data_IF_784669951519
#
_entry.id   IF_784669951519
#
_cell.length_a   1.000
_cell.length_b   1.000
_cell.length_c   1.000
_cell.angle_alpha   90.00
_cell.angle_beta   90.00
_cell.angle_gamma   90.00
#
_symmetry.space_group_name_H-M   'P 1'
#
loop_
_entity.id
_entity.type
_entity.pdbx_description
1 polymer ?
#
# COMPACT_ATOMS: atom_id res chain seq x y z
N UNK A 1 1.46 10.84 20.60
CA UNK A 1 1.34 9.98 19.62
C UNK A 1 0.01 10.17 18.72
N UNK A 2 0.26 10.63 17.58
CA UNK A 2 -1.00 10.69 16.58
C UNK A 2 -1.46 9.51 16.38
N UNK A 3 -2.64 9.78 17.02
CA UNK A 3 -4.06 8.72 16.06
C UNK A 3 -4.88 9.26 15.02
N UNK A 4 -4.85 8.63 14.12
CA UNK A 4 -5.98 8.62 12.74
C UNK A 4 -7.15 7.68 12.66
N UNK A 5 -8.09 8.19 12.31
CA UNK A 5 -9.59 7.76 12.21
C UNK A 5 -9.91 7.09 10.95
N UNK A 6 -9.94 6.04 10.11
CA UNK A 6 -11.40 6.64 9.38
C UNK A 6 -12.34 5.32 9.55
N UNK A 7 -13.97 5.87 9.30
CA UNK A 7 -14.91 4.94 9.63
C UNK A 7 -16.03 4.49 8.73
N UNK A 8 -16.26 3.28 8.78
CA UNK A 8 -17.56 2.91 7.89
C UNK A 8 -18.33 2.39 8.80
N UNK A 9 -19.70 3.15 7.76
CA UNK A 9 -20.72 2.77 8.01
C UNK A 9 -21.50 1.61 7.24
N UNK A 10 -22.01 0.11 7.61
CA UNK A 10 -22.99 -0.57 6.78
C UNK A 10 -24.00 -0.97 7.01
N UNK A 11 -24.77 -0.86 5.84
CA UNK A 11 -26.10 -1.52 5.66
C UNK A 11 -26.57 -3.14 4.90
N UNK A 12 -26.75 -3.59 5.93
CA UNK A 12 -27.73 -4.90 5.00
C UNK A 12 -26.91 -6.30 5.20
N UNK A 13 -27.02 -6.92 4.07
CA UNK A 13 -26.52 -8.48 4.66
C UNK A 13 -24.59 -8.02 3.39
N UNK A 14 -24.43 -9.26 3.88
CA UNK A 14 -22.71 -9.60 3.00
C UNK A 14 -22.98 -9.00 1.30
N UNK A 15 -23.95 -9.89 0.66
CA UNK A 15 -23.96 -9.87 -0.59
C UNK A 15 -25.34 -8.49 -1.01
N UNK A 16 -25.71 -8.11 -0.57
CA UNK A 16 -27.19 -6.80 -0.54
C UNK A 16 -27.04 -6.32 0.03
N UNK A 17 -26.14 -5.81 1.01
CA UNK A 17 -25.70 -4.89 1.64
C UNK A 17 -24.55 -4.18 1.25
N UNK A 18 -24.25 -2.70 1.67
CA UNK A 18 -23.45 -1.88 0.86
C UNK A 18 -23.02 -0.57 1.76
N UNK A 19 -21.41 -0.31 2.11
CA UNK A 19 -21.38 1.01 3.06
C UNK A 19 -20.72 1.45 2.52
N UNK A 20 -20.19 2.87 3.23
CA UNK A 20 -19.08 4.07 3.28
C UNK A 20 -18.22 3.75 3.99
N UNK A 21 -17.06 3.78 3.21
CA UNK A 21 -15.96 4.36 4.16
C UNK A 21 -15.52 5.96 4.02
N UNK A 22 -14.88 6.56 4.96
CA UNK A 22 -14.73 7.54 5.82
C UNK A 22 -13.48 7.95 6.19
N UNK A 23 -12.62 8.64 5.49
CA UNK A 23 -11.44 8.84 5.92
C UNK A 23 -11.38 10.84 6.95
N UNK A 24 -11.78 9.86 8.27
CA UNK A 24 -12.33 10.81 9.49
C UNK A 24 -11.77 11.85 9.53
N UNK A 25 -10.41 11.71 10.08
CA UNK A 25 -8.98 12.64 10.41
C UNK A 25 -8.66 13.62 9.61
N UNK A 26 -8.51 13.36 8.13
CA UNK A 26 -8.70 14.15 7.27
C UNK A 26 -9.67 15.10 6.72
N UNK A 27 -10.54 14.56 6.81
CA UNK A 27 -12.15 14.79 5.87
C UNK A 27 -12.01 14.35 4.48
N UNK A 28 -10.97 13.91 4.04
CA UNK A 28 -10.82 14.55 2.50
C UNK A 28 -11.88 13.55 1.66
N UNK A 29 -12.44 12.47 1.96
CA UNK A 29 -13.57 12.01 1.36
C UNK A 29 -14.02 10.68 2.27
N UNK A 30 -14.98 10.28 1.10
CA UNK A 30 -16.25 9.29 1.50
C UNK A 30 -16.54 8.62 0.30
N UNK A 31 -16.58 7.23 0.30
CA UNK A 31 -16.12 5.82 -0.74
C UNK A 31 -16.56 5.10 -0.33
N UNK A 32 -17.87 4.60 -1.32
CA UNK A 32 -18.54 3.18 -1.59
C UNK A 32 -17.77 2.02 -1.23
N UNK A 33 -18.16 1.33 -0.61
CA UNK A 33 -17.97 -0.09 -0.86
C UNK A 33 -19.00 -1.30 -0.69
N UNK A 34 -18.61 -2.44 -1.08
CA UNK A 34 -19.39 -3.63 -1.46
C UNK A 34 -18.75 -5.02 -1.43
N UNK A 35 -19.55 -5.94 -0.56
CA UNK A 35 -18.67 -7.67 -1.07
C UNK A 35 -18.75 -7.96 -2.33
N UNK A 36 -20.09 -7.36 -3.10
CA UNK A 36 -20.18 -8.06 -4.62
C UNK A 36 -18.77 -7.94 -5.37
N UNK A 37 -19.01 -6.29 -4.88
CA UNK A 37 -17.61 -5.51 -5.96
C UNK A 37 -16.22 -5.67 -5.47
N UNK A 38 -15.87 -5.77 -3.89
CA UNK A 38 -14.86 -6.19 -3.92
C UNK A 38 -14.10 -7.28 -4.61
N UNK A 39 -15.07 -8.47 -4.60
CA UNK A 39 -14.90 -9.91 -5.25
C UNK A 39 -15.11 -9.89 -6.33
N UNK A 40 -15.38 -8.70 -7.25
CA UNK A 40 -15.23 -8.78 -8.79
C UNK A 40 -13.83 -8.36 -9.71
N UNK A 41 -13.86 -8.71 -10.63
CA UNK A 41 -12.19 -8.36 -11.05
C UNK A 41 -12.00 -7.04 -11.32
N UNK A 42 -12.69 -6.69 -11.71
CA UNK A 42 -12.68 -4.77 -12.19
C UNK A 42 -13.14 -3.93 -11.16
N UNK A 43 -13.99 -3.95 -9.70
CA UNK A 43 -14.02 -3.60 -8.82
C UNK A 43 -14.86 -2.55 -8.78
N UNK A 44 -15.82 -2.87 -9.85
CA UNK A 44 -17.03 -2.01 -10.28
C UNK A 44 -17.07 -0.46 -9.74
N UNK A 45 -15.93 0.02 -9.96
CA UNK A 45 -15.74 1.74 -10.05
C UNK A 45 -15.90 2.32 -8.74
N UNK A 46 -15.97 1.15 -7.99
CA UNK A 46 -15.85 1.39 -6.07
C UNK A 46 -14.40 1.10 -5.51
N UNK A 47 -13.98 1.39 -4.38
CA UNK A 47 -13.14 1.16 -2.90
C UNK A 47 -13.27 -0.19 -2.64
N UNK A 48 -12.29 -0.59 -2.19
CA UNK A 48 -12.07 -1.99 -1.28
C UNK A 48 -11.31 -2.07 -0.38
N UNK A 49 -11.43 -2.91 0.38
CA UNK A 49 -10.00 -3.04 1.45
C UNK A 49 -8.76 -3.42 0.99
N UNK A 50 -8.60 -3.76 -0.01
CA UNK A 50 -7.16 -4.42 -0.99
C UNK A 50 -6.55 -2.52 -1.33
N UNK A 51 -7.43 -2.02 -1.90
CA UNK A 51 -7.02 -0.46 -2.73
C UNK A 51 -6.80 0.23 -1.45
N UNK A 52 -7.27 0.40 -0.57
CA UNK A 52 -7.07 1.21 0.54
C UNK A 52 -5.98 0.71 1.19
N UNK A 53 -5.71 -0.37 1.95
CA UNK A 53 -4.22 -1.22 2.12
C UNK A 53 -3.31 -1.02 1.14
N UNK A 54 -3.44 -0.41 0.02
CA UNK A 54 -2.38 -0.53 -0.73
C UNK A 54 -2.25 0.81 -1.47
N UNK A 55 -2.97 2.12 -0.70
CA UNK A 55 -2.82 3.24 -1.10
C UNK A 55 -2.05 3.55 0.36
N UNK A 56 -1.93 3.01 1.51
CA UNK A 56 -1.25 3.10 2.71
C UNK A 56 0.03 2.99 3.03
N UNK A 57 -0.34 1.14 2.24
CA UNK A 57 1.61 0.66 1.88
C UNK A 57 2.36 1.77 0.68
N UNK A 58 1.63 1.73 -0.50
CA UNK A 58 2.94 2.44 -1.39
C UNK A 58 2.80 4.23 -0.67
N UNK A 59 2.00 4.95 0.10
CA UNK A 59 2.45 6.33 0.74
C UNK A 59 3.48 5.81 1.76
N UNK A 60 3.64 4.76 2.35
CA UNK A 60 4.03 4.20 3.88
C UNK A 60 5.60 4.28 3.31
N UNK A 61 5.60 3.61 2.32
CA UNK A 61 7.16 2.81 1.07
C UNK A 61 7.55 3.90 0.66
N UNK A 62 6.92 4.87 0.07
CA UNK A 62 7.77 5.84 -0.81
C UNK A 62 8.08 6.80 0.73
N UNK A 63 7.66 7.15 1.82
CA UNK A 63 8.38 8.13 2.96
C UNK A 63 9.92 7.00 3.57
N UNK A 64 9.24 5.82 3.69
CA UNK A 64 10.17 5.52 4.19
C UNK A 64 11.49 4.61 3.37
N UNK A 65 11.19 5.05 1.85
CA UNK A 65 12.45 5.13 0.68
C UNK A 65 13.24 6.55 0.88
N UNK A 66 12.60 7.39 0.72
CA UNK A 66 12.86 8.60 0.90
C UNK A 66 13.65 9.08 1.93
N UNK A 67 13.65 8.38 3.29
CA UNK A 67 13.84 8.49 4.35
C UNK A 67 15.45 7.39 4.41
N UNK A 68 15.34 6.26 3.73
CA UNK A 68 16.82 4.80 3.56
C UNK A 68 17.68 6.20 2.67
N UNK A 69 17.26 6.88 1.48
CA UNK A 69 18.34 7.70 0.72
C UNK A 69 19.12 8.82 1.44
N UNK A 70 18.25 9.33 2.33
CA UNK A 70 18.38 10.83 3.12
C UNK A 70 19.73 9.97 3.82
N UNK A 71 19.57 9.51 4.95
CA UNK A 71 20.40 8.47 5.78
C UNK A 71 21.48 7.67 5.08
N UNK A 72 21.64 7.73 3.55
CA UNK A 72 22.72 7.68 2.76
C UNK A 72 23.30 8.63 1.97
N UNK A 73 22.73 9.79 2.48
CA UNK A 73 23.13 11.34 1.80
C UNK A 73 23.22 11.45 0.82
N UNK A 74 22.39 10.90 0.18
CA UNK A 74 21.40 10.69 -1.62
C UNK A 74 20.23 12.06 -1.06
N UNK A 75 19.98 12.49 -2.30
CA UNK A 75 19.32 13.69 -2.69
C UNK A 75 17.82 13.04 -3.40
N UNK A 76 16.82 12.08 -2.47
CA UNK A 76 15.85 11.70 -3.53
C UNK A 76 15.65 13.00 -4.49
N UNK A 77 14.91 12.61 -5.56
CA UNK A 77 14.09 13.80 -6.73
C UNK A 77 12.77 13.22 -6.91
N UNK A 78 12.70 12.07 -7.05
CA UNK A 78 11.36 11.55 -7.68
C UNK A 78 10.99 10.40 -7.62
N UNK A 79 9.91 9.72 -7.46
CA UNK A 79 9.52 8.27 -7.37
C UNK A 79 7.92 8.28 -6.85
N UNK A 80 7.78 7.00 -8.14
CA UNK A 80 6.75 6.11 -8.11
C UNK A 80 6.56 4.78 -7.46
N UNK A 81 5.37 4.56 -6.45
CA UNK A 81 5.56 3.19 -6.01
C UNK A 81 4.07 3.37 -5.98
N UNK A 82 3.44 1.53 -6.38
CA UNK A 82 2.58 1.10 -6.86
C UNK A 82 2.92 -0.42 -5.58
N UNK A 83 1.17 -0.47 -5.25
CA UNK A 83 1.01 -1.82 -4.13
C UNK A 83 0.27 -2.52 -5.57
N UNK A 84 0.29 -3.83 -5.56
CA UNK A 84 -1.04 -4.32 -5.92
C UNK A 84 -0.90 -5.74 -4.61
N UNK A 85 -1.90 -5.76 -4.42
CA UNK A 85 -2.35 -6.54 -3.01
C UNK A 85 -3.60 -7.18 -3.72
N UNK A 86 -3.06 -8.63 -3.11
CA UNK A 86 -4.06 -9.76 -3.69
C UNK A 86 -4.57 -10.61 -2.88
N UNK A 87 -5.67 -10.69 -2.80
CA UNK A 87 -7.03 -11.27 -1.78
C UNK A 87 -6.97 -12.90 -2.74
N UNK A 88 -7.13 -13.71 -1.75
CA UNK A 88 -7.47 -14.89 -2.49
C UNK A 88 -8.07 -16.01 -1.38
N UNK A 89 -8.55 -17.11 -1.71
CA UNK A 89 -9.25 -18.38 -1.21
C UNK A 89 -8.65 -19.44 -0.09
N UNK A 90 -7.64 -18.87 1.03
CA UNK A 90 -6.90 -19.69 1.44
C UNK A 90 -7.52 -21.15 2.29
N UNK A 91 -7.13 -22.45 1.57
CA UNK A 91 -8.10 -23.48 2.49
C UNK A 91 -8.43 -23.75 4.08
N UNK A 92 -6.91 -23.22 4.62
CA UNK A 92 -7.37 -23.40 5.78
C UNK A 92 -7.30 -21.91 6.67
N UNK A 93 -7.45 -20.60 6.04
CA UNK A 93 -7.49 -19.30 6.61
C UNK A 93 -8.88 -18.97 6.07
N UNK A 94 -9.48 -19.57 4.91
CA UNK A 94 -10.47 -18.81 4.19
C UNK A 94 -10.34 -17.33 3.16
N UNK A 95 -10.91 -16.34 3.31
CA UNK A 95 -10.92 -15.21 2.39
C UNK A 95 -9.50 -14.24 3.03
N UNK A 96 -8.70 -14.23 2.36
CA UNK A 96 -7.12 -14.02 2.51
C UNK A 96 -6.62 -13.17 2.27
N UNK A 97 -5.76 -11.82 2.26
CA UNK A 97 -4.86 -11.29 1.80
C UNK A 97 -2.95 -12.06 1.49
N UNK A 98 -3.30 -12.44 0.37
CA UNK A 98 -1.72 -13.03 0.53
C UNK A 98 -0.89 -12.75 -0.06
N UNK A 99 -0.61 -11.83 -0.58
CA UNK A 99 0.58 -10.97 -1.17
C UNK A 99 0.17 -9.49 -1.55
N UNK A 100 1.53 -8.80 -1.17
CA UNK A 100 1.50 -7.67 -1.20
C UNK A 100 2.93 -7.12 -2.64
N UNK A 101 3.11 -6.57 -3.98
CA UNK A 101 3.86 -6.53 -4.46
C UNK A 101 3.74 -4.88 -4.87
N UNK A 102 5.10 -4.29 -3.82
CA UNK A 102 5.84 -3.34 -4.10
C UNK A 102 6.47 -3.38 -5.18
N UNK A 103 6.23 -2.29 -6.83
CA UNK A 103 7.01 -1.92 -6.98
C UNK A 103 7.38 -0.22 -7.40
N UNK A 104 8.63 0.05 -7.21
CA UNK A 104 9.07 1.17 -7.04
C UNK A 104 9.87 1.61 -8.55
N UNK A 105 10.21 2.41 -9.10
CA UNK A 105 10.49 3.77 -9.71
C UNK A 105 10.83 5.17 -9.25
N UNK A 106 12.47 5.07 -9.75
CA UNK A 106 12.69 6.38 -8.76
C UNK A 106 14.15 7.43 -9.08
N UNK A 107 13.92 8.19 -8.93
CA UNK A 107 15.44 8.91 -9.13
C UNK A 107 16.20 10.01 -8.13
N UNK A 108 17.36 9.41 -7.60
CA UNK A 108 18.06 9.81 -6.76
C UNK A 108 19.69 10.58 -7.26
N UNK A 109 20.30 11.55 -6.19
CA UNK A 109 20.98 12.04 -6.50
C UNK A 109 21.94 11.86 -5.46
N UNK A 110 23.59 11.65 -6.08
CA UNK A 110 24.16 11.46 -4.85
C UNK A 110 24.52 9.98 -4.39
N UNK A 111 24.03 8.60 -4.92
CA UNK A 111 23.62 7.22 -5.10
C UNK A 111 23.78 6.78 -6.62
N UNK A 112 24.81 5.13 -6.16
CA UNK A 112 24.66 4.39 -7.58
C UNK A 112 23.27 3.73 -7.14
N UNK A 113 23.07 3.06 -8.36
CA UNK A 113 22.31 1.98 -8.55
C UNK A 113 22.12 0.73 -7.34
N UNK A 114 23.07 0.07 -7.13
CA UNK A 114 23.22 -0.82 -5.74
C UNK A 114 22.95 0.24 -4.69
N UNK A 115 23.40 1.46 -4.48
CA UNK A 115 23.11 1.89 -3.33
C UNK A 115 21.54 2.42 -3.15
N UNK A 116 21.13 2.53 -4.15
CA UNK A 116 19.75 2.56 -4.52
C UNK A 116 18.76 1.58 -4.08
N UNK A 117 19.16 0.59 -4.34
CA UNK A 117 18.37 -0.87 -4.66
C UNK A 117 18.23 -1.55 -2.92
N UNK A 118 19.81 -0.60 -2.40
CA UNK A 118 19.96 -1.47 -1.11
C UNK A 118 18.94 -0.61 0.32
N UNK A 119 18.88 0.64 -0.45
CA UNK A 119 17.73 1.46 0.65
C UNK A 119 16.57 1.27 0.03
N UNK A 120 15.96 0.68 -0.75
CA UNK A 120 14.69 0.16 -1.17
C UNK A 120 14.47 -1.06 -0.84
N UNK A 121 15.67 -2.17 -0.87
CA UNK A 121 14.79 -3.08 0.40
C UNK A 121 15.08 -2.50 1.87
N UNK A 122 16.10 -1.66 2.29
CA UNK A 122 15.66 -1.28 4.12
C UNK A 122 14.51 -0.65 3.79
N UNK A 123 14.00 0.10 2.94
CA UNK A 123 12.72 0.43 3.17
C UNK A 123 11.59 -0.57 3.15
N UNK A 124 11.55 -1.67 2.36
CA UNK A 124 10.82 -2.61 2.38
C UNK A 124 10.32 -3.57 3.86
N UNK A 125 11.53 -3.72 4.66
CA UNK A 125 11.70 -4.19 5.78
C UNK A 125 11.32 -2.81 7.18
N UNK A 126 11.92 -1.65 6.79
CA UNK A 126 11.37 -1.06 7.82
C UNK A 126 10.00 -0.15 7.55
N UNK A 127 9.43 -0.28 6.51
CA UNK A 127 7.97 0.72 6.34
C UNK A 127 7.12 -0.07 7.26
N UNK A 128 6.73 1.14 8.20
CA UNK A 128 5.60 0.86 9.38
C UNK A 128 4.59 -0.40 9.00
N UNK A 129 3.67 0.22 7.60
CA UNK A 129 2.74 -0.95 7.16
C UNK A 129 3.06 -1.87 7.17
N UNK A 130 4.54 -2.24 6.35
CA UNK A 130 5.11 -3.79 5.82
C UNK A 130 5.08 -4.42 7.57
N UNK A 131 5.38 -3.77 8.79
CA UNK A 131 5.40 -4.25 9.61
C UNK A 131 4.38 -4.69 9.94
N UNK A 132 3.22 -3.84 9.89
CA UNK A 132 1.83 -4.38 10.20
C UNK A 132 1.12 -5.79 9.25
N UNK A 133 1.69 -5.77 8.32
CA UNK A 133 1.34 -6.57 7.60
C UNK A 133 2.49 -7.83 7.63
N UNK A 134 2.74 -8.17 8.42
CA UNK A 134 3.92 -8.94 8.74
C UNK A 134 3.40 -10.94 8.31
N UNK A 135 2.42 -10.71 8.38
CA UNK A 135 1.82 -11.99 7.89
C UNK A 135 1.46 -12.20 5.93
N UNK A 136 1.91 -11.44 5.59
CA UNK A 136 2.04 -11.63 4.15
C UNK A 136 2.87 -11.19 3.18
N UNK A 137 3.46 -12.37 2.24
CA UNK A 137 4.20 -12.40 1.71
C UNK A 137 4.28 -11.19 0.76
N UNK A 138 5.51 -10.34 1.34
CA UNK A 138 6.16 -8.83 0.65
C UNK A 138 7.23 -9.05 -0.66
N UNK A 139 6.71 -8.52 -1.56
CA UNK A 139 7.85 -8.35 -2.83
C UNK A 139 7.93 -6.82 -3.37
N UNK A 140 9.09 -6.77 -3.52
CA UNK A 140 9.81 -5.53 -3.94
C UNK A 140 10.38 -5.48 -5.72
N UNK A 141 10.07 -5.21 -6.48
CA UNK A 141 10.23 -4.71 -8.23
C UNK A 141 10.71 -3.12 -8.19
N UNK A 142 12.25 -2.89 -7.58
CA UNK A 142 13.05 -1.94 -7.63
C UNK A 142 13.41 -1.57 -8.85
N UNK A 143 13.31 -0.51 -9.49
CA UNK A 143 14.82 0.51 -10.27
C UNK A 143 14.94 1.68 -10.07
N UNK A 144 16.02 2.23 -10.61
CA UNK A 144 16.90 3.34 -10.16
C UNK A 144 16.09 3.72 -11.59
N UNK A 145 15.71 5.37 -11.83
CA UNK A 145 15.93 6.01 -12.95
C UNK A 145 17.04 6.70 -13.06
N UNK A 146 17.61 7.13 -14.38
CA UNK A 146 18.19 7.76 -14.51
C UNK A 146 17.45 9.35 -15.13
N UNK A 147 17.85 10.36 -15.11
CA UNK A 147 17.56 11.74 -15.58
C UNK A 147 17.91 11.76 -17.13
#
# INVERSE_FOLDING_TARGET
>A
MPTRTARTAWDGGLQDGSGQVELTSSGLGTFEVSFPQRASEDGGGVTNPEELIGAAHSACYAMSLAGQLGRRGATPLSMEVKADVTVEIHPEKGLSISTVVLTVRGEADGIDEAGFLEAAEAAKVGCPVSKALAGVEITLDAAMETA
#
